data_IF_444964680127
#
_entry.id   IF_444964680127
#
_cell.length_a   1.000
_cell.length_b   1.000
_cell.length_c   1.000
_cell.angle_alpha   90.00
_cell.angle_beta   90.00
_cell.angle_gamma   90.00
#
_symmetry.space_group_name_H-M   'P 1'
#
loop_
_entity.id
_entity.type
_entity.pdbx_description
1 polymer ?
#
# COMPACT_ATOMS: atom_id res chain seq x y z
N UNK A 1 -17.27 -0.53 28.23
CA UNK A 1 -18.03 0.00 27.78
C UNK A 1 -16.79 0.62 26.10
N UNK A 2 -17.21 0.94 25.48
CA UNK A 2 -18.30 0.32 24.27
C UNK A 2 -17.80 -0.38 23.22
N UNK A 3 -18.30 -1.42 22.90
CA UNK A 3 -18.60 -1.71 21.35
C UNK A 3 -18.78 -1.48 20.29
N UNK A 4 -17.60 -0.39 19.60
CA UNK A 4 -18.67 0.79 18.31
C UNK A 4 -18.19 -0.03 17.39
N UNK A 5 -18.77 -0.64 16.29
CA UNK A 5 -18.89 -1.33 14.92
C UNK A 5 -17.65 -0.38 13.81
N UNK A 6 -16.29 -0.99 14.07
CA UNK A 6 -15.19 -0.31 13.44
C UNK A 6 -15.37 -0.13 11.97
N UNK A 7 -15.57 0.85 11.64
CA UNK A 7 -15.59 2.04 10.12
C UNK A 7 -15.18 3.21 10.71
N UNK A 8 -13.83 3.14 10.49
CA UNK A 8 -13.05 5.05 10.50
C UNK A 8 -13.31 5.71 9.25
N UNK A 9 -14.00 6.62 9.44
CA UNK A 9 -14.29 7.36 8.65
C UNK A 9 -13.14 8.70 8.21
N UNK A 10 -13.28 8.90 7.14
CA UNK A 10 -12.37 10.54 6.39
C UNK A 10 -12.99 10.70 5.32
N UNK A 11 -13.74 11.81 5.78
CA UNK A 11 -14.60 12.67 4.87
C UNK A 11 -15.67 12.29 4.42
N UNK A 12 -16.32 11.52 3.03
CA UNK A 12 -17.43 11.08 2.81
C UNK A 12 -17.36 9.69 2.72
N UNK A 13 -16.10 9.38 2.78
CA UNK A 13 -15.68 7.91 2.58
C UNK A 13 -15.50 7.19 3.74
N UNK A 14 -15.80 5.86 4.05
CA UNK A 14 -15.88 5.00 5.28
C UNK A 14 -14.54 3.66 4.62
N UNK A 15 -13.90 3.51 5.72
CA UNK A 15 -12.75 2.64 4.55
C UNK A 15 -12.53 1.15 6.11
N UNK A 16 -12.58 -0.14 5.50
CA UNK A 16 -12.81 -1.18 6.39
C UNK A 16 -11.11 -1.54 6.73
N UNK A 17 -10.58 -1.13 6.12
CA UNK A 17 -9.15 -1.71 6.41
C UNK A 17 -8.39 -0.59 7.76
N UNK A 18 -8.98 0.57 7.98
CA UNK A 18 -8.93 1.39 9.20
C UNK A 18 -9.63 0.92 10.40
N UNK A 19 -8.22 0.16 10.92
CA UNK A 19 -8.53 -0.79 12.47
C UNK A 19 -7.18 -0.89 13.04
N UNK A 20 -7.38 -0.93 14.39
CA UNK A 20 -6.25 -0.88 15.40
C UNK A 20 -6.61 -2.59 15.73
N UNK A 21 -7.82 -2.90 15.92
CA UNK A 21 -8.09 -4.65 16.30
C UNK A 21 -8.78 -5.04 15.30
N UNK A 22 -9.63 -6.51 15.14
CA UNK A 22 -11.03 -6.92 14.89
C UNK A 22 -10.50 -8.51 15.13
N UNK A 23 -11.83 -8.28 15.71
CA UNK A 23 -11.98 -9.85 15.85
C UNK A 23 -12.03 -11.41 15.10
N UNK A 24 -11.71 -12.05 14.81
CA UNK A 24 -12.03 -13.03 14.23
C UNK A 24 -13.80 -13.33 13.39
N UNK A 25 -13.57 -13.66 12.10
CA UNK A 25 -15.29 -13.11 11.59
C UNK A 25 -15.55 -14.55 11.85
N UNK A 26 -16.97 -14.81 12.06
CA UNK A 26 -17.93 -15.73 11.93
C UNK A 26 -17.47 -17.05 10.99
N UNK A 27 -16.84 -16.54 10.06
CA UNK A 27 -16.65 -17.28 8.34
C UNK A 27 -15.65 -18.63 9.09
N UNK A 28 -15.84 -19.81 8.69
CA UNK A 28 -15.06 -21.14 9.09
C UNK A 28 -13.81 -21.15 8.23
N UNK A 29 -13.06 -20.40 8.00
CA UNK A 29 -11.55 -20.08 7.81
C UNK A 29 -10.82 -19.89 8.39
N UNK A 30 -9.29 -20.57 8.29
CA UNK A 30 -8.57 -20.31 9.04
C UNK A 30 -7.58 -19.21 8.50
N UNK A 31 -7.51 -18.47 7.29
CA UNK A 31 -7.00 -17.44 6.79
C UNK A 31 -7.98 -16.35 6.51
N UNK A 32 -8.19 -15.49 6.60
CA UNK A 32 -9.14 -13.83 6.18
C UNK A 32 -9.06 -13.17 5.34
N UNK A 33 -7.54 -13.19 5.13
CA UNK A 33 -7.16 -12.49 4.03
C UNK A 33 -5.55 -12.58 3.57
N UNK A 34 -5.10 -11.56 2.85
CA UNK A 34 -3.22 -11.61 2.32
C UNK A 34 -3.32 -10.29 2.59
N UNK A 35 -2.31 -9.94 3.34
CA UNK A 35 -1.43 -8.60 3.07
C UNK A 35 0.04 -8.97 2.70
N UNK A 36 -0.14 -8.16 1.01
CA UNK A 36 1.10 -7.82 0.42
C UNK A 36 1.71 -6.88 0.64
N UNK A 37 2.70 -6.50 0.29
CA UNK A 37 3.92 -5.40 0.48
C UNK A 37 4.41 -5.61 -1.60
N UNK A 38 4.69 -4.48 -1.82
CA UNK A 38 5.01 -4.55 -3.31
C UNK A 38 5.77 -3.01 -3.82
N UNK A 39 7.09 -2.69 -4.45
CA UNK A 39 7.63 -1.77 -4.63
C UNK A 39 7.35 -0.90 -5.80
N UNK A 40 7.91 0.17 -5.76
CA UNK A 40 7.35 0.99 -7.29
C UNK A 40 7.32 0.11 -8.34
N UNK A 41 8.11 -0.32 -8.71
CA UNK A 41 8.31 -1.23 -9.73
C UNK A 41 7.04 -2.30 -10.02
N UNK A 42 6.26 -2.59 -9.19
CA UNK A 42 5.22 -3.54 -8.96
C UNK A 42 5.84 -4.89 -8.85
N UNK A 43 6.94 -4.89 -8.43
CA UNK A 43 7.33 -6.28 -7.51
C UNK A 43 6.67 -6.51 -6.38
N UNK A 44 6.41 -7.61 -6.39
CA UNK A 44 5.81 -8.41 -4.83
C UNK A 44 6.95 -9.04 -4.20
N UNK A 45 6.89 -7.56 -3.15
CA UNK A 45 8.51 -8.18 -2.02
C UNK A 45 8.49 -9.27 -1.07
N UNK A 46 7.19 -9.27 -0.73
CA UNK A 46 6.57 -10.14 0.55
C UNK A 46 5.14 -9.89 0.95
N UNK A 47 4.58 -11.35 1.59
CA UNK A 47 3.06 -11.21 1.71
C UNK A 47 3.28 -11.99 3.21
N UNK A 48 1.93 -11.29 3.94
CA UNK A 48 1.42 -12.30 5.04
C UNK A 48 0.25 -12.52 5.41
N UNK A 49 -0.13 -13.72 6.03
CA UNK A 49 -2.21 -14.31 5.80
C UNK A 49 -2.43 -13.33 7.44
N UNK A 50 -3.61 -12.99 7.16
CA UNK A 50 -4.73 -12.12 7.49
C UNK A 50 -5.06 -13.47 8.66
N UNK A 51 -5.19 -13.28 9.81
CA UNK A 51 -5.70 -14.56 10.57
C UNK A 51 -6.76 -13.89 11.31
N UNK A 52 -7.21 -12.58 11.09
CA UNK A 52 -8.71 -11.80 11.38
C UNK A 52 -8.55 -10.58 10.61
N UNK A 53 -9.46 -10.29 10.76
CA UNK A 53 -10.01 -8.83 9.53
C UNK A 53 -8.67 -8.04 9.66
N UNK A 54 -8.59 -7.21 8.36
CA UNK A 54 -7.35 -6.26 8.43
C UNK A 54 -7.57 -5.26 9.73
N UNK A 55 -5.84 -5.21 10.13
CA UNK A 55 -5.62 -4.18 10.84
C UNK A 55 -4.47 -3.93 10.71
N UNK A 56 -3.86 -2.33 11.41
CA UNK A 56 -2.31 -1.65 11.13
C UNK A 56 -1.61 -3.09 11.64
N UNK A 57 -1.55 -3.61 12.12
CA UNK A 57 -0.35 -4.81 12.94
C UNK A 57 0.13 -5.30 11.58
N UNK A 58 -0.47 -5.68 10.87
CA UNK A 58 -0.30 -6.65 9.24
C UNK A 58 0.83 -5.75 8.25
N UNK A 59 0.35 -4.45 7.72
CA UNK A 59 1.05 -3.76 7.14
C UNK A 59 2.63 -3.03 7.77
N UNK A 60 2.14 -2.65 9.26
CA UNK A 60 2.90 -2.74 10.17
C UNK A 60 4.73 -3.55 10.44
N UNK A 61 4.00 -4.73 10.83
CA UNK A 61 4.86 -5.50 10.44
C UNK A 61 5.55 -5.74 8.98
N UNK A 62 5.22 -5.35 8.02
CA UNK A 62 5.87 -5.70 6.56
C UNK A 62 7.01 -4.24 6.53
N UNK A 63 6.58 -2.98 6.77
CA UNK A 63 7.05 -2.10 6.72
C UNK A 63 8.42 -2.08 7.50
N UNK A 64 8.38 -2.95 8.57
CA UNK A 64 9.36 -3.20 9.40
C UNK A 64 10.35 -3.74 8.67
N UNK A 65 10.03 -5.33 8.66
CA UNK A 65 11.03 -6.78 7.75
C UNK A 65 11.28 -5.81 6.75
N UNK A 66 10.86 -4.99 6.08
CA UNK A 66 11.44 -4.02 4.58
C UNK A 66 11.53 -2.96 4.77
N UNK A 67 11.50 -2.48 5.77
CA UNK A 67 12.57 -1.21 6.21
C UNK A 67 13.60 -1.24 6.18
N UNK A 68 14.53 -2.30 6.64
CA UNK A 68 15.56 -2.76 7.34
C UNK A 68 16.47 -3.07 5.91
N UNK A 69 15.46 -3.86 4.95
CA UNK A 69 16.38 -4.23 3.91
C UNK A 69 16.45 -3.56 2.37
N UNK A 70 15.26 -2.51 2.36
CA UNK A 70 15.09 -1.92 1.08
C UNK A 70 15.46 -0.20 1.17
N UNK A 71 16.19 -0.09 2.43
CA UNK A 71 16.35 1.63 2.74
C UNK A 71 15.19 2.02 2.00
N UNK A 72 13.71 2.02 1.91
CA UNK A 72 12.60 3.03 1.60
C UNK A 72 12.72 3.88 2.30
N UNK A 73 12.70 5.41 1.53
CA UNK A 73 12.49 6.59 1.97
C UNK A 73 10.95 6.90 2.26
N UNK A 74 9.62 5.71 1.20
CA UNK A 74 8.57 6.67 0.98
C UNK A 74 7.47 4.76 1.36
N UNK A 75 6.53 4.96 1.87
CA UNK A 75 5.82 4.35 2.20
C UNK A 75 4.22 4.68 1.51
N UNK A 76 3.72 3.85 0.98
CA UNK A 76 2.44 3.70 0.75
C UNK A 76 1.02 2.69 1.08
N UNK A 77 -0.02 3.48 1.42
CA UNK A 77 -0.83 2.96 2.16
C UNK A 77 -2.22 3.65 2.03
N UNK A 78 -3.36 3.06 1.20
CA UNK A 78 -4.56 3.24 1.28
C UNK A 78 -5.10 4.60 2.01
N UNK A 79 -5.11 4.21 3.47
CA UNK A 79 -5.65 4.97 4.63
C UNK A 79 -4.07 5.41 5.55
N UNK A 80 -3.00 5.44 4.91
CA UNK A 80 -1.99 6.04 5.24
C UNK A 80 -2.08 7.29 6.63
N UNK A 81 -3.36 8.37 6.37
CA UNK A 81 -3.36 9.49 6.78
C UNK A 81 -4.06 9.19 8.18
N UNK A 82 -4.39 7.91 8.88
CA UNK A 82 -4.72 7.32 9.95
C UNK A 82 -4.03 6.20 10.62
N UNK A 83 -3.07 5.25 9.67
CA UNK A 83 -2.02 4.36 9.82
C UNK A 83 -0.99 5.08 10.48
N UNK A 84 -0.72 6.36 10.12
CA UNK A 84 0.76 6.88 10.12
C UNK A 84 0.68 7.66 12.13
N UNK A 85 -0.80 7.99 12.37
CA UNK A 85 -0.89 8.38 13.71
C UNK A 85 -1.05 7.13 14.93
N UNK A 86 -1.73 5.73 14.17
CA UNK A 86 -1.06 4.70 14.77
C UNK A 86 0.31 4.19 14.89
N UNK A 87 1.24 4.65 13.91
CA UNK A 87 2.41 4.14 14.06
C UNK A 87 3.03 5.02 15.01
N UNK A 88 3.38 6.28 15.05
CA UNK A 88 3.68 7.42 15.64
C UNK A 88 3.56 6.62 17.36
N UNK A 89 1.91 6.74 17.54
CA UNK A 89 1.60 5.99 19.68
C UNK A 89 2.67 4.74 19.00
N UNK A 90 2.16 4.06 18.12
CA UNK A 90 3.06 2.51 18.48
C UNK A 90 5.15 2.81 19.17
N UNK A 91 5.27 3.33 18.02
CA UNK A 91 6.97 3.98 17.99
C UNK A 91 6.91 4.91 19.53
N UNK A 92 6.07 5.69 19.83
CA UNK A 92 6.61 6.45 21.09
C UNK A 92 6.48 5.07 22.32
N UNK A 93 5.82 3.80 22.32
CA UNK A 93 5.87 2.87 23.19
C UNK A 93 7.17 2.02 23.09
N UNK A 94 7.39 1.37 21.63
CA UNK A 94 8.21 1.06 21.13
C UNK A 94 9.74 1.53 20.51
N UNK A 95 10.83 1.48 20.99
CA UNK A 95 11.64 2.34 20.66
C UNK A 95 12.14 1.48 19.14
N UNK A 96 11.85 -0.29 19.07
CA UNK A 96 12.42 -0.41 17.56
C UNK A 96 11.58 -0.23 16.56
N UNK A 97 10.55 0.44 16.76
CA UNK A 97 9.49 1.08 16.07
C UNK A 97 9.76 2.89 15.38
N UNK A 98 10.47 2.89 15.93
CA UNK A 98 11.14 4.64 15.98
C UNK A 98 11.99 5.05 14.04
N UNK A 99 12.14 4.17 13.55
CA UNK A 99 12.90 4.09 12.36
C UNK A 99 11.93 4.13 11.24
N UNK A 100 11.01 3.72 11.43
CA UNK A 100 9.85 3.93 10.82
C UNK A 100 9.20 4.87 10.52
N UNK A 101 8.79 5.66 11.27
CA UNK A 101 8.96 7.30 11.27
C UNK A 101 9.31 8.04 10.71
N UNK A 102 10.35 8.10 10.27
CA UNK A 102 11.21 8.68 9.48
C UNK A 102 10.62 8.66 7.88
N UNK A 103 10.25 7.17 7.78
CA UNK A 103 9.84 6.99 6.26
C UNK A 103 8.64 8.60 5.71
N UNK A 104 8.76 8.88 4.71
CA UNK A 104 7.42 9.70 3.90
C UNK A 104 6.16 9.10 3.89
N UNK A 105 4.89 9.14 4.51
CA UNK A 105 3.88 8.21 3.85
C UNK A 105 3.38 8.87 3.09
N UNK A 106 2.51 8.35 2.01
CA UNK A 106 1.27 9.12 1.07
C UNK A 106 0.36 7.88 0.64
N UNK A 107 -0.59 8.25 0.45
CA UNK A 107 -2.06 8.46 -0.24
C UNK A 107 -1.82 8.21 -1.91
N UNK A 108 -2.00 7.21 -2.67
CA UNK A 108 -1.74 7.14 -3.89
C UNK A 108 -3.14 8.23 -4.59
N UNK A 109 -2.68 8.42 -5.85
CA UNK A 109 -3.43 9.65 -6.40
C UNK A 109 -5.17 9.53 -6.81
N UNK A 110 -5.15 7.97 -6.91
CA UNK A 110 -6.63 7.80 -6.78
C UNK A 110 -7.30 7.94 -5.45
N UNK A 111 -6.61 6.91 -4.56
CA UNK A 111 -7.43 6.95 -2.42
C UNK A 111 -7.20 8.51 -2.06
N UNK A 112 -6.36 9.27 -2.84
CA UNK A 112 -6.12 10.19 -2.05
C UNK A 112 -7.40 11.29 -2.29
N UNK A 113 -7.87 11.06 -3.34
CA UNK A 113 -9.40 11.69 -4.14
C UNK A 113 -10.50 11.17 -3.55
N UNK A 114 -10.68 9.85 -2.35
CA UNK A 114 -11.81 9.70 -2.09
C UNK A 114 -11.61 9.88 0.02
N UNK A 115 -10.38 10.83 0.14
CA UNK A 115 -10.33 11.55 1.53
C UNK A 115 -10.55 12.41 1.27
N UNK A 116 -10.40 13.44 2.26
CA UNK A 116 -11.24 14.92 2.74
C UNK A 116 -10.30 15.68 1.76
N UNK A 117 -10.69 16.80 1.79
CA UNK A 117 -9.04 17.42 0.56
C UNK A 117 -8.21 17.49 1.30
N UNK A 118 -8.31 18.02 2.82
CA UNK A 118 -7.18 18.48 4.02
C UNK A 118 -6.56 16.75 3.51
N UNK A 119 -6.98 16.15 3.43
CA UNK A 119 -5.87 14.78 3.31
C UNK A 119 -5.44 14.85 2.22
N UNK A 120 -6.44 14.67 1.25
CA UNK A 120 -5.42 14.64 -0.63
C UNK A 120 -4.04 15.98 -0.37
N UNK A 121 -4.44 16.91 0.31
CA UNK A 121 -3.16 17.85 -0.20
C UNK A 121 -2.45 17.53 1.30
N UNK A 122 -2.25 17.02 2.18
CA UNK A 122 -1.37 16.77 2.85
C UNK A 122 -0.48 15.39 3.01
N UNK A 123 -1.26 14.24 2.59
CA UNK A 123 -0.71 12.96 2.06
C UNK A 123 -1.19 12.68 1.05
N UNK A 124 -1.23 13.41 -0.13
CA UNK A 124 -1.16 13.22 -1.88
C UNK A 124 0.34 13.15 -2.29
N UNK A 125 0.62 11.95 -2.89
CA UNK A 125 1.98 11.72 -3.23
C UNK A 125 2.89 12.69 -3.99
N UNK A 126 1.68 13.76 -4.79
CA UNK A 126 2.05 14.82 -5.98
C UNK A 126 2.26 15.92 -4.89
N UNK A 127 2.41 16.00 -3.34
CA UNK A 127 2.01 17.14 -2.71
C UNK A 127 4.01 17.07 -2.28
N UNK A 128 4.32 15.59 -2.34
CA UNK A 128 5.35 14.98 -1.41
C UNK A 128 6.68 15.30 -2.04
N UNK A 129 8.16 16.16 -1.97
CA UNK A 129 9.14 16.17 -1.93
C UNK A 129 9.94 14.83 -2.34
N UNK A 130 10.50 14.49 -3.78
CA UNK A 130 11.07 13.13 -4.32
C UNK A 130 10.18 12.15 -4.61
N UNK A 131 9.30 12.09 -4.42
CA UNK A 131 7.81 11.20 -4.78
C UNK A 131 7.89 11.13 -6.24
N UNK A 132 8.28 12.50 -6.86
CA UNK A 132 7.92 12.51 -8.25
C UNK A 132 6.25 12.51 -8.35
N UNK A 133 6.42 11.74 -9.59
CA UNK A 133 5.02 11.32 -10.28
C UNK A 133 4.60 9.79 -10.30
N UNK A 134 4.65 9.43 -8.59
CA UNK A 134 4.09 8.05 -8.16
C UNK A 134 2.73 7.92 -7.75
N UNK A 135 2.18 7.06 -8.88
CA UNK A 135 0.92 7.09 -8.67
C UNK A 135 0.78 5.79 -7.55
N UNK A 136 1.44 5.13 -6.48
CA UNK A 136 1.11 4.04 -5.35
C UNK A 136 -0.07 3.00 -5.80
N UNK A 137 -0.16 3.09 -6.78
CA UNK A 137 -1.64 1.90 -7.11
C UNK A 137 -1.03 0.62 -7.59
N UNK A 138 0.45 0.73 -7.20
CA UNK A 138 0.89 -0.70 -7.75
C UNK A 138 0.68 -2.32 -6.73
N UNK A 139 0.40 -1.88 -5.63
CA UNK A 139 -0.17 -2.98 -4.95
C UNK A 139 -1.68 -3.49 -5.24
N UNK A 140 -2.45 -2.44 -5.75
CA UNK A 140 -3.45 -2.75 -6.16
C UNK A 140 -4.01 -3.79 -7.44
N UNK A 141 -2.76 -3.55 -8.05
CA UNK A 141 -2.78 -4.16 -9.25
C UNK A 141 -2.30 -5.64 -8.96
N UNK A 142 -1.67 -6.07 -8.23
CA UNK A 142 -1.26 -7.39 -7.45
C UNK A 142 -2.08 -8.08 -6.89
N UNK A 143 -3.06 -7.24 -5.79
CA UNK A 143 -4.16 -7.43 -5.16
C UNK A 143 -5.24 -7.83 -6.25
N UNK A 144 -5.42 -7.21 -7.06
CA UNK A 144 -6.73 -7.27 -8.95
C UNK A 144 -6.33 -8.83 -9.39
N UNK A 145 -4.75 -8.87 -9.03
CA UNK A 145 -4.17 -10.33 -9.82
C UNK A 145 -4.07 -11.75 -9.16
N UNK A 146 -3.97 -11.35 -7.87
CA UNK A 146 -4.02 -12.69 -6.78
C UNK A 146 -5.54 -12.76 -5.93
N UNK A 147 -6.37 -11.72 -6.39
CA UNK A 147 -7.97 -11.82 -5.52
C UNK A 147 -8.07 -13.19 -6.19
N UNK A 148 -8.21 -13.67 -8.00
CA UNK A 148 -8.55 -14.70 -8.32
C UNK A 148 -8.52 -15.76 -7.94
N UNK A 149 -7.35 -16.12 -6.98
CA UNK A 149 -6.36 -17.74 -6.69
C UNK A 149 -7.39 -17.49 -5.24
N UNK A 150 -7.85 -16.97 -5.01
CA UNK A 150 -8.71 -16.65 -3.18
C UNK A 150 -10.10 -17.61 -3.65
N UNK A 151 -10.54 -18.01 -4.95
CA UNK A 151 -11.27 -18.47 -5.24
C UNK A 151 -10.95 -20.21 -4.93
N UNK A 152 -9.93 -20.54 -5.25
CA UNK A 152 -9.05 -21.82 -5.80
C UNK A 152 -8.66 -22.05 -4.45
N UNK A 153 -7.84 -21.14 -3.73
CA UNK A 153 -6.79 -21.10 -2.63
C UNK A 153 -7.94 -21.16 -0.97
N UNK A 154 -9.05 -21.42 -1.09
CA UNK A 154 -10.36 -21.26 0.28
C UNK A 154 -10.23 -22.59 0.65
N UNK A 155 -10.17 -23.57 -0.35
CA UNK A 155 -10.27 -24.90 0.22
C UNK A 155 -8.74 -26.15 0.19
N UNK A 156 -7.95 -25.60 -0.15
CA UNK A 156 -6.78 -25.75 0.10
C UNK A 156 -6.22 -26.16 1.47
N UNK A 157 -5.32 -26.89 0.79
CA UNK A 157 -4.61 -27.28 3.02
C UNK A 157 -3.66 -26.13 2.81
N UNK A 158 -3.35 -25.69 4.18
CA UNK A 158 -2.19 -24.79 4.59
C UNK A 158 -1.11 -24.38 3.84
N UNK A 159 -0.07 -25.45 3.47
CA UNK A 159 0.85 -25.59 2.26
C UNK A 159 0.59 -25.25 1.05
N UNK A 160 -0.29 -26.14 0.45
CA UNK A 160 -0.68 -25.94 -0.68
C UNK A 160 -1.51 -24.34 -1.13
N UNK A 161 -2.00 -24.15 -0.18
CA UNK A 161 -2.39 -22.65 -0.73
C UNK A 161 -1.09 -21.61 -0.35
N UNK A 162 -0.14 -21.61 0.59
CA UNK A 162 1.32 -21.07 0.32
C UNK A 162 1.77 -20.93 -0.63
N UNK A 163 2.34 -22.34 -0.41
CA UNK A 163 2.63 -22.86 -2.51
C UNK A 163 2.02 -22.16 -3.31
N UNK A 164 0.63 -22.59 -3.55
CA UNK A 164 0.11 -21.53 -4.78
C UNK A 164 0.05 -20.32 -5.15
N UNK A 165 0.28 -19.64 -3.76
CA UNK A 165 0.06 -18.13 -3.59
C UNK A 165 1.79 -17.77 -4.07
N UNK A 166 2.77 -18.13 -3.57
CA UNK A 166 4.07 -18.13 -3.93
C UNK A 166 4.28 -18.31 -5.21
N UNK A 167 3.86 -19.73 -6.20
CA UNK A 167 4.04 -19.83 -7.74
C UNK A 167 3.82 -18.74 -8.02
N UNK A 168 1.97 -18.19 -7.99
CA UNK A 168 1.79 -16.99 -8.53
C UNK A 168 2.20 -15.82 -8.28
N UNK A 169 2.69 -15.47 -7.50
CA UNK A 169 3.77 -14.24 -7.08
C UNK A 169 5.08 -14.23 -7.64
N UNK A 170 5.72 -15.47 -7.88
CA UNK A 170 6.62 -15.60 -8.82
C UNK A 170 6.69 -15.65 -10.32
N UNK A 171 5.44 -15.82 -10.62
CA UNK A 171 4.87 -15.92 -12.12
C UNK A 171 4.77 -14.25 -12.45
N UNK A 172 4.12 -13.58 -11.03
CA UNK A 172 3.75 -12.28 -11.44
C UNK A 172 5.78 -11.25 -11.45
N UNK A 173 6.01 -11.71 -10.47
CA UNK A 173 7.59 -11.15 -10.50
C UNK A 173 8.27 -11.02 -11.66
N UNK A 174 8.15 -12.39 -12.33
CA UNK A 174 9.14 -12.79 -13.43
C UNK A 174 8.74 -11.83 -14.38
N UNK A 175 7.13 -11.84 -14.29
CA UNK A 175 6.46 -11.33 -15.86
C UNK A 175 6.99 -9.40 -15.62
N UNK A 176 7.11 -8.75 -14.20
CA UNK A 176 7.44 -7.60 -14.26
C UNK A 176 8.74 -7.41 -14.50
N UNK A 177 9.79 -8.33 -14.03
CA UNK A 177 10.91 -7.80 -14.31
C UNK A 177 11.61 -8.21 -15.61
N UNK A 178 10.88 -8.82 -16.56
CA UNK A 178 11.24 -9.14 -17.95
C UNK A 178 10.83 -8.12 -18.86
N UNK A 179 9.50 -7.63 -18.44
CA UNK A 179 8.88 -5.69 -18.81
C UNK A 179 10.03 -4.54 -18.11
N UNK A 180 10.62 -4.64 -17.10
CA UNK A 180 10.97 -3.57 -16.40
C UNK A 180 11.54 -2.66 -17.20
N UNK A 181 12.63 -3.15 -18.10
CA UNK A 181 12.82 -2.15 -18.91
C UNK A 181 12.23 -0.99 -20.05
N UNK A 182 11.05 -2.15 -20.67
CA UNK A 182 9.73 -1.60 -20.94
C UNK A 182 9.31 -0.18 -20.30
N UNK A 183 8.57 -0.55 -19.13
CA UNK A 183 7.94 0.05 -18.23
C UNK A 183 9.05 1.20 -17.63
N UNK A 184 10.41 1.50 -17.15
CA UNK A 184 10.90 2.45 -17.08
C UNK A 184 11.29 3.14 -18.33
N UNK A 185 11.23 2.58 -19.06
CA UNK A 185 11.56 3.31 -20.75
C UNK A 185 10.33 4.53 -20.90
N UNK A 186 9.31 3.75 -20.52
CA UNK A 186 7.27 4.72 -21.10
C UNK A 186 7.26 5.31 -19.70
N UNK A 187 7.78 5.49 -18.43
CA UNK A 187 7.74 6.34 -17.41
C UNK A 187 8.27 7.27 -17.88
N UNK A 188 9.78 7.17 -18.08
CA UNK A 188 10.98 8.28 -18.29
C UNK A 188 10.05 9.21 -19.09
N UNK A 189 10.36 8.62 -20.89
CA UNK A 189 9.36 9.60 -21.49
C UNK A 189 8.49 10.43 -20.96
N UNK A 190 6.97 9.98 -20.08
CA UNK A 190 5.90 10.61 -19.90
C UNK A 190 6.16 11.43 -18.76
N UNK A 191 7.38 10.80 -18.22
CA UNK A 191 7.50 12.36 -16.86
C UNK A 191 8.36 13.24 -18.04
N UNK A 192 8.93 13.28 -18.43
CA UNK A 192 9.92 14.15 -19.54
C UNK A 192 9.18 14.91 -20.43
N UNK A 193 8.33 14.58 -20.47
CA UNK A 193 6.48 15.51 -21.48
C UNK A 193 6.04 16.46 -20.26
N UNK A 194 5.57 15.66 -19.13
CA UNK A 194 4.69 15.88 -18.39
C UNK A 194 5.98 17.40 -17.75
N UNK A 195 6.93 17.14 -17.57
CA UNK A 195 7.65 18.04 -17.10
C UNK A 195 7.76 19.64 -18.40
N UNK A 196 7.73 18.73 -19.31
CA UNK A 196 7.92 19.95 -20.14
C UNK A 196 6.16 20.94 -19.83
N UNK A 197 5.00 20.09 -20.28
CA UNK A 197 4.00 21.04 -20.17
C UNK A 197 3.75 21.32 -18.90
N UNK A 198 4.67 21.30 -17.82
CA UNK A 198 4.38 21.97 -16.41
C UNK A 198 5.13 23.31 -16.99
N UNK A 199 6.47 23.25 -17.07
CA UNK A 199 7.15 24.19 -17.53
C UNK A 199 6.32 25.23 -18.49
N UNK A 200 5.72 24.76 -19.78
CA UNK A 200 5.24 26.08 -20.31
C UNK A 200 3.77 26.59 -19.76
N UNK A 201 3.07 25.93 -18.81
CA UNK A 201 1.80 26.14 -18.02
C UNK A 201 2.38 27.41 -16.92
N UNK A 202 3.54 27.30 -16.51
CA UNK A 202 3.78 27.87 -15.19
C UNK A 202 4.83 29.07 -16.19
N UNK A 203 5.49 29.23 -17.46
CA UNK A 203 5.15 30.78 -18.35
C UNK A 203 4.23 31.10 -18.40
N UNK A 204 3.58 30.71 -19.34
CA UNK A 204 1.85 31.38 -19.97
C UNK A 204 0.72 31.75 -18.59
N UNK A 205 1.48 31.18 -17.39
CA UNK A 205 0.72 31.88 -16.23
C UNK A 205 1.49 33.19 -15.53
N UNK A 206 2.44 33.72 -16.14
CA UNK A 206 2.84 34.25 -15.33
C UNK A 206 2.82 36.21 -16.35
N UNK A 207 1.90 35.79 -17.61
CA UNK A 207 1.47 36.55 -18.49
C UNK A 207 0.15 37.03 -18.37
#
# INVERSE_FOLDING_TARGET
MTSKSGRDVCGPATFTACRETSLKSSAKVDEEGLQIAVCRHGILLQGLNHYRGEIYVYPMFLQKELAEVANATFFYMEVACRYWSYLEKMAAKFPELQPLTEMKPFLSVMHAKAHTGKCEVKWGGRSLEGAGNTVGDEVEQVNSFLSRAALTTKYMTKSARADMITVLAMQWNHRKVENLHKTLAKRFVKTTQRAQTEVDNLVSSKS
#
